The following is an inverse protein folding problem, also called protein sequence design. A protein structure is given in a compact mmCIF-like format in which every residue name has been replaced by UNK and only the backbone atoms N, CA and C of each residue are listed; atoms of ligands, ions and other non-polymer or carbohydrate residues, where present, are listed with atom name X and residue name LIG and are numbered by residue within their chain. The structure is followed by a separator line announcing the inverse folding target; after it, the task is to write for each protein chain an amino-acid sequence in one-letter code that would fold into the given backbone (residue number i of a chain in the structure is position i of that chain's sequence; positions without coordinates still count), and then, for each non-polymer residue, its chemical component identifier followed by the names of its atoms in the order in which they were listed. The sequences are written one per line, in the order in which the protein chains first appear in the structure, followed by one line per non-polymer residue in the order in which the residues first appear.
data_IF_547993023569
#
_entry.id   IF_547993023569
#
_cell.length_a   1.000
_cell.length_b   1.000
_cell.length_c   1.000
_cell.angle_alpha   90.00
_cell.angle_beta   90.00
_cell.angle_gamma   90.00
#
_symmetry.space_group_name_H-M   'P 1'
#
loop_
_entity.id
_entity.type
_entity.pdbx_description
1 polymer ?
#
# COMPACT_ATOMS: atom_id res chain seq x y z
N UNK A 1 -12.10 7.18 -1.75
CA UNK A 1 -12.29 7.51 -2.82
C UNK A 1 -13.41 7.78 -3.68
N UNK A 2 -13.41 8.85 -3.82
CA UNK A 2 -15.00 9.07 -4.99
C UNK A 2 -15.36 7.79 -5.54
N UNK A 3 -16.62 7.89 -5.78
CA UNK A 3 -17.34 6.72 -6.45
C UNK A 3 -16.85 6.82 -8.45
N UNK A 4 -16.67 8.33 -8.68
CA UNK A 4 -16.31 8.31 -10.18
C UNK A 4 -15.20 9.03 -9.61
N UNK A 5 -14.05 8.52 -10.44
CA UNK A 5 -12.65 9.32 -10.32
C UNK A 5 -11.90 8.84 -11.44
N UNK A 6 -11.39 9.77 -12.47
CA UNK A 6 -10.14 9.33 -12.97
C UNK A 6 -8.72 9.91 -12.51
N UNK A 7 -7.44 9.22 -13.00
CA UNK A 7 -6.50 9.74 -12.52
C UNK A 7 -6.13 11.40 -13.64
N UNK A 8 -5.55 12.21 -12.48
CA UNK A 8 -4.65 12.91 -12.91
C UNK A 8 -3.54 13.10 -13.90
N UNK A 9 -2.87 12.30 -13.58
CA UNK A 9 -1.41 11.84 -14.19
C UNK A 9 -1.81 10.64 -15.04
N UNK A 10 -1.33 10.59 -16.64
CA UNK A 10 -1.26 9.53 -17.26
C UNK A 10 -0.79 8.31 -17.10
N UNK A 11 -1.36 7.22 -17.33
CA UNK A 11 -1.19 5.83 -16.51
C UNK A 11 0.61 5.38 -17.27
N UNK A 12 1.29 6.10 -18.44
CA UNK A 12 2.00 6.04 -18.78
C UNK A 12 3.08 6.64 -17.88
N UNK A 13 3.19 6.87 -16.60
CA UNK A 13 3.51 7.73 -16.20
C UNK A 13 3.25 7.53 -14.55
N UNK A 14 2.54 6.54 -14.55
CA UNK A 14 1.76 6.45 -13.47
C UNK A 14 2.33 5.26 -12.80
N UNK A 15 2.58 4.22 -13.61
CA UNK A 15 2.73 2.77 -13.52
C UNK A 15 4.10 2.80 -13.25
N UNK A 16 4.52 1.25 -12.54
CA UNK A 16 6.25 1.15 -12.46
C UNK A 16 6.67 0.30 -13.54
N UNK A 17 8.47 1.37 -14.30
CA UNK A 17 8.43 0.85 -15.09
C UNK A 17 9.19 -0.43 -14.99
N UNK A 18 8.09 -1.44 -16.48
CA UNK A 18 8.90 -3.00 -16.80
C UNK A 18 7.60 -3.64 -16.06
N UNK A 19 6.61 -2.58 -15.12
CA UNK A 19 5.36 -4.27 -14.66
C UNK A 19 4.46 -3.70 -15.63
N UNK A 20 3.67 -4.89 -16.45
CA UNK A 20 3.33 -4.76 -17.72
C UNK A 20 1.30 -4.35 -16.96
N UNK A 21 1.02 -3.45 -17.96
CA UNK A 21 -0.55 -2.95 -17.84
C UNK A 21 -0.81 -4.25 -17.59
N UNK A 22 -2.28 -4.03 -17.31
CA UNK A 22 -3.78 -4.52 -17.21
C UNK A 22 -3.76 -4.94 -18.52
N UNK A 23 -4.20 -6.15 -19.55
CA UNK A 23 -4.41 -6.37 -21.03
C UNK A 23 -5.89 -5.66 -20.94
N UNK A 24 -6.49 -5.92 -20.12
CA UNK A 24 -7.62 -4.87 -20.14
C UNK A 24 -7.96 -3.15 -19.76
N UNK A 25 -6.65 -2.78 -19.69
CA UNK A 25 -6.25 -1.28 -19.76
C UNK A 25 -6.93 -0.75 -21.00
N UNK A 26 -7.91 0.48 -20.59
CA UNK A 26 -8.80 1.36 -21.26
C UNK A 26 -7.82 1.94 -22.35
N UNK A 27 -8.01 2.19 -23.57
CA UNK A 27 -6.82 2.70 -24.56
C UNK A 27 -6.54 4.05 -24.10
N UNK A 28 -7.70 4.77 -23.17
CA UNK A 28 -7.45 6.28 -22.56
C UNK A 28 -6.30 6.53 -21.58
N UNK A 29 -5.30 7.78 -21.90
CA UNK A 29 -4.43 7.72 -20.61
C UNK A 29 -4.71 7.88 -19.92
N UNK A 30 -5.89 8.47 -19.14
CA UNK A 30 -6.41 8.50 -17.89
C UNK A 30 -7.52 7.82 -17.65
N UNK A 31 -7.10 6.76 -16.81
CA UNK A 31 -7.48 5.76 -16.95
C UNK A 31 -8.86 6.02 -14.86
N UNK A 32 -9.99 5.21 -15.05
CA UNK A 32 -10.80 5.18 -14.11
C UNK A 32 -9.90 4.30 -12.87
N UNK A 33 -10.11 5.14 -11.66
CA UNK A 33 -9.47 4.38 -10.48
C UNK A 33 -9.53 2.86 -10.09
N UNK A 34 -10.18 2.21 -10.80
CA UNK A 34 -10.24 0.73 -10.79
C UNK A 34 -9.57 0.04 -11.68
N UNK A 35 -8.87 0.75 -12.47
CA UNK A 35 -7.84 0.12 -13.04
C UNK A 35 -6.71 0.33 -12.26
N UNK A 36 -6.41 1.26 -11.97
CA UNK A 36 -5.12 1.31 -11.21
C UNK A 36 -5.17 0.49 -9.28
N UNK A 37 -6.63 0.59 -8.75
CA UNK A 37 -6.92 -0.70 -7.63
C UNK A 37 -6.26 -2.07 -8.53
N UNK A 38 -7.04 -2.64 -9.84
CA UNK A 38 -6.30 -4.03 -10.40
C UNK A 38 -5.01 -4.02 -10.63
N UNK A 39 -4.47 -2.99 -11.28
CA UNK A 39 -3.29 -2.87 -11.59
C UNK A 39 -1.90 -2.77 -10.08
N UNK A 40 -2.67 -2.36 -8.51
CA UNK A 40 -1.91 -2.68 -7.55
C UNK A 40 -2.25 -4.00 -6.73
N UNK A 41 -3.12 -4.37 -6.91
CA UNK A 41 -3.66 -5.85 -6.74
C UNK A 41 -2.71 -6.66 -7.29
N UNK A 42 -2.72 -6.91 -8.86
CA UNK A 42 -1.76 -7.62 -9.43
C UNK A 42 -0.22 -7.64 -9.01
N UNK A 43 0.13 -6.31 -8.95
CA UNK A 43 1.53 -6.17 -8.33
C UNK A 43 1.76 -6.54 -6.92
N UNK A 44 0.94 -6.73 -5.99
CA UNK A 44 0.94 -7.12 -4.40
C UNK A 44 1.11 -8.53 -4.65
N UNK A 45 0.71 -9.29 -5.90
CA UNK A 45 -0.12 -10.53 -5.41
C UNK A 45 1.19 -12.01 -5.48
N UNK A 46 2.87 -11.53 -5.48
CA UNK A 46 4.16 -11.68 -4.94
C UNK A 46 4.44 -11.85 -3.80
N UNK A 47 3.84 -10.44 -3.65
CA UNK A 47 4.16 -10.32 -1.46
C UNK A 47 3.08 -10.24 -0.48
N UNK A 48 1.86 -10.70 -1.19
CA UNK A 48 0.94 -10.71 -0.10
C UNK A 48 1.44 -11.26 1.08
N UNK A 49 1.73 -12.65 0.98
CA UNK A 49 1.77 -13.73 2.02
C UNK A 49 3.20 -12.85 3.13
N UNK A 50 3.59 -11.64 2.93
CA UNK A 50 4.33 -10.91 3.63
C UNK A 50 3.67 -9.95 4.36
N UNK A 51 3.01 -9.78 4.07
CA UNK A 51 1.45 -8.52 4.26
C UNK A 51 0.92 -8.76 5.53
N UNK A 52 0.47 -8.53 6.71
CA UNK A 52 -0.28 -9.09 7.81
C UNK A 52 -1.16 -7.71 7.80
N UNK A 53 -2.33 -8.50 6.81
CA UNK A 53 -3.44 -7.87 6.96
C UNK A 53 -4.27 -7.64 8.40
N UNK A 54 -5.32 -6.08 8.67
CA UNK A 54 -5.87 -6.69 9.76
C UNK A 54 -5.38 -5.92 11.18
N UNK A 55 -3.89 -5.70 10.42
CA UNK A 55 -3.32 -4.80 11.74
C UNK A 55 -3.19 -3.75 11.69
N UNK A 56 -2.69 -2.95 12.82
CA UNK A 56 -3.07 -1.56 13.11
C UNK A 56 -1.97 -0.98 13.35
N UNK A 57 -0.72 -0.35 12.99
CA UNK A 57 0.34 -0.18 13.94
C UNK A 57 0.07 1.05 14.71
N UNK A 58 -0.02 0.76 16.25
CA UNK A 58 -0.63 2.24 17.15
C UNK A 58 1.03 2.95 17.64
N UNK A 59 2.18 1.99 17.79
CA UNK A 59 3.28 2.49 18.16
C UNK A 59 4.31 2.13 17.41
N UNK A 60 5.58 3.21 17.17
CA UNK A 60 6.95 2.82 16.83
C UNK A 60 7.73 3.74 17.91
N UNK A 61 8.69 2.94 18.27
CA UNK A 61 9.95 3.57 19.11
C UNK A 61 11.10 3.01 19.12
N UNK A 62 11.33 3.71 19.25
CA UNK A 62 13.47 3.37 19.03
C UNK A 62 13.90 2.67 20.91
N UNK A 63 13.62 1.64 21.01
CA UNK A 63 14.33 0.38 21.95
C UNK A 63 16.11 0.06 21.68
N UNK A 64 16.90 0.44 22.14
CA UNK A 64 18.23 0.00 21.40
C UNK A 64 18.55 -0.84 21.38
N UNK A 65 19.23 -2.07 20.69
CA UNK A 65 19.44 -1.23 19.48
C UNK A 65 18.49 -1.00 18.23
N UNK A 66 17.35 -1.45 18.69
CA UNK A 66 16.30 -1.85 17.74
C UNK A 66 14.84 -1.24 17.09
N UNK A 67 14.20 -1.16 16.69
CA UNK A 67 12.93 -0.64 16.82
C UNK A 67 11.82 -1.58 17.50
N UNK A 68 10.84 -0.99 18.39
CA UNK A 68 9.71 -2.28 18.76
C UNK A 68 8.53 -1.12 18.19
N UNK A 69 7.76 -2.16 17.72
CA UNK A 69 6.89 -1.70 17.14
C UNK A 69 5.42 -2.95 17.53
N UNK A 70 4.51 -1.70 18.16
CA UNK A 70 2.79 -2.70 18.57
C UNK A 70 1.86 -2.33 17.97
N UNK A 71 1.76 -3.27 17.90
CA UNK A 71 0.43 -3.65 16.77
C UNK A 71 -0.91 -4.10 17.60
N UNK A 72 -2.37 -3.47 16.89
CA UNK A 72 -3.65 -4.26 17.16
C UNK A 72 -4.12 -4.69 16.04
N UNK A 73 -4.63 -5.93 16.91
CA UNK A 73 -5.25 -7.01 15.70
C UNK A 73 -6.25 -7.70 16.24
N UNK A 74 -7.48 -8.24 15.50
CA UNK A 74 -8.86 -9.26 16.24
C UNK A 74 -8.23 -10.32 17.39
N UNK A 75 -7.13 -10.72 17.44
CA UNK A 75 -6.20 -11.49 18.33
C UNK A 75 -5.73 -10.87 19.16
N UNK A 76 -5.76 -9.51 19.36
CA UNK A 76 -4.83 -8.85 20.79
C UNK A 76 -4.06 -8.56 20.60
N UNK A 77 -3.31 -7.08 21.22
CA UNK A 77 -2.16 -6.06 20.95
C UNK A 77 -1.15 -7.16 20.99
N UNK A 78 -0.13 -7.10 20.17
CA UNK A 78 1.53 -7.55 19.65
C UNK A 78 2.56 -6.50 19.79
N UNK A 79 3.45 -7.09 20.26
CA UNK A 79 4.89 -5.91 20.52
C UNK A 79 5.54 -7.08 19.67
N UNK A 80 6.47 -6.43 18.97
CA UNK A 80 7.52 -7.20 18.44
C UNK A 80 8.55 -6.15 17.82
N UNK A 81 10.00 -6.69 17.59
CA UNK A 81 11.16 -6.00 17.47
C UNK A 81 11.79 -6.43 16.05
N UNK A 82 11.78 -5.10 15.52
CA UNK A 82 12.97 -4.93 14.41
C UNK A 82 14.07 -4.09 13.92
N UNK A 83 15.10 -4.18 13.56
CA UNK A 83 16.07 -3.95 12.93
C UNK A 83 15.84 -2.50 12.45
N UNK A 84 15.02 -2.54 11.47
CA UNK A 84 14.71 -1.40 10.99
C UNK A 84 13.14 -1.20 10.75
N UNK A 85 12.84 0.09 10.27
CA UNK A 85 11.65 -0.18 10.28
C UNK A 85 11.55 1.27 8.42
N UNK A 86 10.57 0.85 8.02
CA UNK A 86 9.99 1.71 6.86
C UNK A 86 8.94 1.96 7.26
N UNK A 87 8.38 3.84 7.23
CA UNK A 87 7.07 4.36 7.58
C UNK A 87 6.30 4.70 5.96
N UNK A 88 5.20 3.80 5.18
CA UNK A 88 4.90 4.12 4.28
C UNK A 88 3.28 4.08 4.89
N UNK A 89 2.90 5.02 5.58
CA UNK A 89 1.39 4.95 6.05
C UNK A 89 0.76 6.30 5.29
N UNK A 90 1.27 6.70 3.82
CA UNK A 90 0.53 7.66 3.37
C UNK A 90 0.18 9.18 3.56
N UNK A 91 0.43 9.70 3.31
CA UNK A 91 -0.04 11.50 3.75
C UNK A 91 -1.54 12.08 3.19
N UNK A 92 -2.44 11.52 2.74
CA UNK A 92 -3.73 12.27 2.52
C UNK A 92 -5.03 11.64 3.12
N UNK A 93 -4.82 11.14 4.73
CA UNK A 93 -5.72 9.99 5.60
C UNK A 93 -6.02 11.26 6.41
N UNK A 94 -5.30 12.66 7.16
CA UNK A 94 -5.71 14.02 7.75
C UNK A 94 -5.74 15.06 6.73
N UNK A 95 -7.21 15.55 7.05
CA UNK A 95 -7.73 16.48 6.07
C UNK A 95 -6.79 18.00 6.64
#
# INVERSE_FOLDING_TARGET
MYEVMSTNIPKEIMFYPGVPLPKDACEESFVPHEVVRKYLEDFSKDIRHLIRFGHKVERVEREEPKWKVTTSSPEGPKMEEFDVVFVCNGHYADP
#
